data_IF_545982983809
#
_entry.id   IF_545982983809
#
_cell.length_a   1.000
_cell.length_b   1.000
_cell.length_c   1.000
_cell.angle_alpha   90.00
_cell.angle_beta   90.00
_cell.angle_gamma   90.00
#
_symmetry.space_group_name_H-M   'P 1'
#
loop_
_entity.id
_entity.type
_entity.pdbx_description
1 polymer ?
#
# COMPACT_ATOMS: atom_id res chain seq x y z
N UNK A 1 -0.33 -12.03 -7.28
CA UNK A 1 0.89 -11.84 -6.80
C UNK A 1 2.03 -10.30 -6.90
N UNK A 2 2.18 -10.03 -5.51
CA UNK A 2 3.01 -9.14 -4.77
C UNK A 2 3.70 -8.67 -5.86
N UNK A 3 4.09 -7.26 -6.80
CA UNK A 3 5.12 -7.19 -7.08
C UNK A 3 5.83 -5.75 -6.79
N UNK A 4 5.62 -4.99 -5.52
CA UNK A 4 5.95 -4.12 -4.83
C UNK A 4 5.70 -4.22 -3.81
N UNK A 5 6.38 -4.07 -2.46
CA UNK A 5 5.82 -4.20 -1.11
C UNK A 5 6.39 -2.53 -0.58
N UNK A 6 5.37 -1.77 0.19
CA UNK A 6 6.54 -0.47 1.19
C UNK A 6 5.68 -0.34 2.51
N UNK A 7 6.56 0.21 3.14
CA UNK A 7 5.78 0.11 4.40
C UNK A 7 6.00 1.52 5.06
N UNK A 8 4.66 2.30 5.28
CA UNK A 8 4.34 3.77 5.48
C UNK A 8 4.74 3.98 6.54
N UNK A 9 4.00 5.35 7.32
CA UNK A 9 4.73 5.86 7.89
C UNK A 9 3.82 5.55 9.32
N UNK A 10 4.87 5.84 10.44
CA UNK A 10 4.01 5.75 12.05
C UNK A 10 3.31 6.44 12.40
N UNK A 11 2.28 6.57 13.04
CA UNK A 11 1.26 7.35 14.04
C UNK A 11 0.66 7.62 15.18
N UNK A 12 0.49 8.40 15.72
CA UNK A 12 -0.35 7.81 16.96
C UNK A 12 -1.31 7.00 17.10
N UNK A 13 -2.35 7.23 15.96
CA UNK A 13 -3.12 5.90 15.42
C UNK A 13 -3.00 4.99 14.94
N UNK A 14 -1.97 4.63 14.34
CA UNK A 14 -0.87 3.63 13.52
C UNK A 14 0.16 3.62 14.24
N UNK A 15 0.87 2.77 15.34
CA UNK A 15 2.02 3.00 15.86
C UNK A 15 2.78 2.01 15.29
N UNK A 16 2.04 0.54 14.32
CA UNK A 16 2.97 0.03 13.51
C UNK A 16 2.95 0.03 12.03
N UNK A 17 2.06 1.85 11.54
CA UNK A 17 2.30 1.88 10.35
C UNK A 17 1.24 1.52 9.41
N UNK A 18 1.60 1.49 8.29
CA UNK A 18 0.67 1.08 7.19
C UNK A 18 1.75 0.05 6.19
N UNK A 19 1.13 -1.09 5.82
CA UNK A 19 1.74 -2.18 4.91
C UNK A 19 0.87 -1.63 3.64
N UNK A 20 1.92 -1.45 2.47
CA UNK A 20 1.47 -1.12 1.28
C UNK A 20 2.02 -2.15 -0.10
N UNK A 21 0.85 -2.88 -0.65
CA UNK A 21 1.44 -3.78 -1.58
C UNK A 21 1.19 -3.17 -3.25
N UNK A 22 1.49 -3.16 -4.11
CA UNK A 22 1.47 -3.19 -5.59
C UNK A 22 1.36 -4.01 -6.50
N UNK A 23 0.39 -4.78 -6.85
CA UNK A 23 0.37 -5.91 -7.62
C UNK A 23 0.75 -6.43 -8.91
N UNK A 24 0.24 -7.50 -9.44
CA UNK A 24 1.17 -7.70 -11.00
C UNK A 24 -0.03 -7.11 -12.00
N UNK A 25 -1.48 -7.16 -11.36
CA UNK A 25 -2.86 -7.21 -11.73
C UNK A 25 -3.12 -5.21 -11.72
N UNK A 26 -2.10 -4.27 -10.97
CA UNK A 26 -2.73 -2.99 -11.18
C UNK A 26 -3.09 -2.75 -10.13
N UNK A 27 -3.73 -3.58 -9.13
CA UNK A 27 -4.20 -3.04 -7.65
C UNK A 27 -2.99 -2.81 -7.01
N UNK A 28 -3.45 -1.76 -6.02
CA UNK A 28 -3.16 -1.24 -4.65
C UNK A 28 -3.60 -1.75 -3.75
N UNK A 29 -3.36 -2.15 -2.74
CA UNK A 29 -3.86 -2.93 -1.14
C UNK A 29 -2.80 -2.08 -0.55
N UNK A 30 -3.42 -1.59 0.90
CA UNK A 30 -3.15 -1.10 1.98
C UNK A 30 -3.61 -1.85 3.33
N UNK A 31 -3.09 -2.44 4.20
CA UNK A 31 -3.11 -3.00 5.29
C UNK A 31 -2.44 -2.24 6.67
N UNK A 32 -3.37 -3.09 7.76
CA UNK A 32 -2.90 -2.67 8.45
C UNK A 32 -1.73 -3.34 9.71
N UNK A 33 -0.61 -3.14 9.89
CA UNK A 33 0.24 -4.41 10.63
C UNK A 33 -0.16 -4.69 12.07
N UNK A 34 -0.57 -3.27 12.52
CA UNK A 34 -1.48 -4.02 14.03
C UNK A 34 -2.73 -5.40 14.19
N UNK A 35 -3.41 -5.22 13.25
CA UNK A 35 -4.57 -5.24 13.04
C UNK A 35 -3.90 -7.18 12.35
N UNK A 36 -3.03 -7.18 11.85
CA UNK A 36 -2.62 -8.18 10.98
C UNK A 36 -2.21 -9.42 12.21
N UNK A 37 -1.39 -8.54 13.09
CA UNK A 37 -0.49 -9.39 14.19
C UNK A 37 -1.82 -9.40 15.36
N UNK A 38 -2.88 -8.50 15.88
CA UNK A 38 -3.50 -9.16 16.40
C UNK A 38 -4.53 -10.69 16.00
N UNK A 39 -4.59 -10.83 14.53
CA UNK A 39 -4.84 -12.12 14.42
C UNK A 39 -6.71 -11.47 13.41
N UNK A 40 -6.73 -9.73 13.58
CA UNK A 40 -8.12 -9.56 12.76
C UNK A 40 -8.47 -9.49 11.50
N UNK A 41 -9.67 -10.25 11.46
CA UNK A 41 -9.92 -10.25 9.87
C UNK A 41 -10.05 -9.39 9.05
N UNK A 42 -10.12 -8.26 9.93
CA UNK A 42 -10.42 -6.48 8.76
C UNK A 42 -8.93 -5.63 8.84
N UNK A 43 -7.79 -6.54 8.52
CA UNK A 43 -6.19 -5.62 8.87
C UNK A 43 -6.58 -4.93 7.18
N UNK A 44 -7.17 -4.95 5.95
CA UNK A 44 -7.10 -4.45 5.16
C UNK A 44 -8.37 -2.86 5.08
N UNK A 45 -7.01 -2.06 5.17
CA UNK A 45 -7.70 -0.82 4.98
C UNK A 45 -8.12 -0.38 3.52
N UNK A 46 -7.73 -0.57 2.51
CA UNK A 46 -8.23 -0.40 1.31
C UNK A 46 -7.24 -1.21 0.21
N UNK A 47 -8.14 -1.31 -0.72
CA UNK A 47 -8.06 -2.01 -2.13
C UNK A 47 -8.41 -1.59 -3.45
N UNK A 48 -7.57 -1.03 -4.20
CA UNK A 48 -8.01 -0.27 -5.83
C UNK A 48 -7.45 -0.51 -6.88
N UNK A 49 -8.04 -0.97 -7.83
CA UNK A 49 -7.26 -0.57 -9.09
C UNK A 49 -6.63 0.04 -9.81
N UNK A 50 -5.70 0.90 -9.43
CA UNK A 50 -5.57 1.76 -10.62
C UNK A 50 -4.54 1.78 -11.39
N UNK A 51 -4.20 0.57 -12.00
CA UNK A 51 -3.23 0.09 -12.79
C UNK A 51 -3.76 -0.30 -14.12
N UNK A 52 -3.22 -0.10 -15.14
CA UNK A 52 -3.63 -1.48 -16.03
C UNK A 52 -2.61 -2.85 -15.92
N UNK A 53 -1.75 -2.72 -15.64
CA UNK A 53 -0.19 -3.38 -15.29
C UNK A 53 0.21 -3.24 -13.93
N UNK A 54 1.84 -4.52 -13.94
CA UNK A 54 2.07 -4.42 -12.68
C UNK A 54 2.67 -3.26 -12.18
N UNK A 55 2.20 -2.62 -10.73
CA UNK A 55 2.88 -1.81 -10.02
C UNK A 55 4.42 -1.99 -10.12
N UNK A 56 5.02 -1.05 -10.69
CA UNK A 56 6.76 -1.15 -10.16
C UNK A 56 7.24 -0.35 -9.19
N UNK A 57 6.65 0.71 -8.95
CA UNK A 57 6.85 1.73 -7.69
C UNK A 57 5.75 1.96 -6.71
N UNK A 58 6.46 2.04 -5.78
CA UNK A 58 5.17 2.24 -4.75
C UNK A 58 6.10 2.90 -3.56
N UNK A 59 5.11 4.24 -3.06
CA UNK A 59 6.24 4.84 -1.77
C UNK A 59 5.06 5.57 -1.50
N UNK A 60 4.83 5.65 -0.23
CA UNK A 60 4.37 6.76 1.02
C UNK A 60 5.50 8.44 0.73
N UNK A 61 4.60 9.48 0.74
CA UNK A 61 5.38 10.45 0.35
C UNK A 61 5.41 10.63 2.16
N UNK A 62 6.96 11.31 2.63
CA UNK A 62 7.06 11.55 3.65
C UNK A 62 7.05 12.59 4.97
N UNK A 63 6.28 13.53 3.75
CA UNK A 63 5.83 14.97 4.06
C UNK A 63 4.17 14.26 4.77
N UNK A 64 3.69 13.83 4.09
CA UNK A 64 1.89 14.08 3.96
C UNK A 64 1.53 12.61 3.97
N UNK A 65 1.44 12.11 5.30
CA UNK A 65 0.87 10.53 5.37
C UNK A 65 -0.31 10.26 4.42
N UNK A 66 -0.94 10.61 4.52
CA UNK A 66 -2.14 10.29 3.26
C UNK A 66 -2.50 10.00 2.01
N UNK A 67 -0.94 10.53 1.61
CA UNK A 67 -0.44 10.31 0.15
C UNK A 67 0.45 9.16 -0.34
N UNK A 68 0.28 8.35 -1.24
CA UNK A 68 0.77 7.50 -1.61
C UNK A 68 1.15 7.76 -3.16
N UNK A 69 2.32 7.36 -3.58
CA UNK A 69 2.67 7.41 -5.21
C UNK A 69 3.28 6.11 -5.67
N UNK A 70 2.12 5.81 -6.60
CA UNK A 70 2.17 4.51 -7.51
C UNK A 70 3.01 4.84 -8.96
N UNK A 71 3.38 3.79 -9.26
CA UNK A 71 3.87 3.48 -10.59
C UNK A 71 3.74 2.36 -11.43
N UNK A 72 3.41 2.31 -12.62
CA UNK A 72 3.01 0.90 -13.49
C UNK A 72 3.70 1.13 -14.81
N UNK A 73 3.13 -0.22 -15.73
CA UNK A 73 3.53 0.37 -16.80
C UNK A 73 3.27 1.03 -17.91
N UNK A 74 3.77 1.52 -19.23
CA UNK A 74 3.48 2.88 -19.95
C UNK A 74 3.78 3.95 -19.40
N UNK A 75 3.74 3.58 -18.10
CA UNK A 75 4.53 5.42 -17.63
C UNK A 75 3.20 5.77 -17.07
N UNK A 76 2.52 4.99 -16.52
CA UNK A 76 1.31 5.25 -15.37
C UNK A 76 2.17 5.97 -14.19
N UNK A 77 1.54 6.65 -13.36
CA UNK A 77 1.72 7.22 -12.11
C UNK A 77 0.12 7.38 -11.44
#
# INVERSE_FOLDING_TARGET
>A
RFNRLTWGYVDPNRPQGVIGAGMENGELALWDPSKILAGAEYSLILRNTQHTGLVRALDFNPVQSNLLASGAMAGEV
#
